data_IF_021775022610
#
_entry.id   IF_021775022610
#
_cell.length_a   1.000
_cell.length_b   1.000
_cell.length_c   1.000
_cell.angle_alpha   90.00
_cell.angle_beta   90.00
_cell.angle_gamma   90.00
#
_symmetry.space_group_name_H-M   'P 1'
#
loop_
_entity.id
_entity.type
_entity.pdbx_description
1 polymer ?
#
# COMPACT_ATOMS: atom_id res chain seq x y z
N UNK A 1 9.03 -6.31 -10.08
CA UNK A 1 8.33 -7.73 -9.73
C UNK A 1 8.22 -8.44 -10.79
N UNK A 2 7.35 -7.67 -11.60
CA UNK A 2 6.77 -8.71 -13.13
C UNK A 2 7.93 -8.91 -13.88
N UNK A 3 9.04 -7.64 -14.20
CA UNK A 3 9.68 -7.81 -15.29
C UNK A 3 10.91 -8.50 -14.65
N UNK A 4 11.51 -9.55 -13.13
CA UNK A 4 12.11 -10.36 -12.92
C UNK A 4 11.11 -12.00 -13.25
N UNK A 5 10.02 -12.13 -13.51
CA UNK A 5 9.13 -13.04 -13.97
C UNK A 5 8.68 -13.46 -12.58
N UNK A 6 8.21 -12.48 -11.38
CA UNK A 6 7.18 -12.81 -10.75
C UNK A 6 5.79 -13.10 -11.21
N UNK A 7 4.29 -13.68 -11.35
CA UNK A 7 3.07 -13.48 -10.96
C UNK A 7 2.45 -12.60 -9.88
N UNK A 8 2.30 -11.04 -10.33
CA UNK A 8 1.76 -9.90 -9.86
C UNK A 8 0.20 -9.85 -9.78
N UNK A 9 -0.01 -9.98 -8.91
CA UNK A 9 -1.71 -8.97 -8.74
C UNK A 9 -1.72 -7.68 -8.20
N UNK A 10 -2.25 -7.27 -8.69
CA UNK A 10 -2.01 -5.38 -8.28
C UNK A 10 -3.70 -5.42 -7.88
N UNK A 11 -3.93 -4.92 -6.47
CA UNK A 11 -5.20 -4.07 -6.37
C UNK A 11 -5.01 -2.96 -5.68
N UNK A 12 -6.25 -1.92 -5.89
CA UNK A 12 -6.41 -0.95 -5.87
C UNK A 12 -8.22 -0.57 -5.31
N UNK A 13 -8.49 0.16 -4.35
CA UNK A 13 -9.53 0.08 -4.08
C UNK A 13 -10.05 1.40 -4.67
N UNK A 14 -9.70 2.44 -5.87
CA UNK A 14 -10.44 2.78 -6.36
C UNK A 14 -10.32 3.18 -7.67
N UNK A 15 -11.56 2.72 -8.48
CA UNK A 15 -11.57 2.06 -9.65
C UNK A 15 -11.04 2.54 -10.80
N UNK A 16 -10.95 4.13 -10.38
CA UNK A 16 -10.51 4.77 -11.39
C UNK A 16 -8.96 4.72 -11.88
N UNK A 17 -8.01 3.98 -11.11
CA UNK A 17 -6.86 3.94 -10.89
C UNK A 17 -6.64 2.33 -11.65
N UNK A 18 -7.12 1.34 -11.81
CA UNK A 18 -7.46 0.18 -12.80
C UNK A 18 -7.16 0.34 -14.15
N UNK A 19 -7.64 0.97 -14.94
CA UNK A 19 -7.63 1.60 -16.85
C UNK A 19 -5.96 1.93 -16.84
N UNK A 20 -5.54 2.86 -15.72
CA UNK A 20 -4.73 3.91 -15.79
C UNK A 20 -2.88 2.71 -15.56
N UNK A 21 -3.23 2.38 -15.08
CA UNK A 21 -2.22 0.98 -14.56
C UNK A 21 -2.18 -0.13 -15.24
N UNK A 22 -3.59 -0.61 -16.17
CA UNK A 22 -3.17 -1.49 -17.21
C UNK A 22 -2.76 -1.09 -18.05
N UNK A 23 -2.97 0.05 -18.44
CA UNK A 23 -2.17 0.86 -19.81
C UNK A 23 -0.51 1.00 -19.80
N UNK A 24 -0.45 1.53 -18.47
CA UNK A 24 1.38 1.42 -18.27
C UNK A 24 1.80 -0.14 -18.16
N UNK A 25 1.01 -0.89 -17.82
CA UNK A 25 1.84 -2.73 -17.86
C UNK A 25 1.88 -3.08 -19.29
N UNK A 26 0.71 -2.40 -19.88
CA UNK A 26 0.63 -3.07 -21.38
C UNK A 26 2.08 -2.68 -22.21
N UNK A 27 2.33 -1.23 -22.27
CA UNK A 27 3.12 -0.26 -22.53
C UNK A 27 4.59 -0.77 -21.97
N UNK A 28 4.71 -1.15 -21.18
CA UNK A 28 5.84 -2.05 -20.67
C UNK A 28 6.10 -3.14 -20.84
N UNK A 29 5.21 -3.53 -21.63
CA UNK A 29 5.05 -5.60 -22.17
C UNK A 29 4.88 -6.47 -20.87
N UNK A 30 4.32 -5.52 -19.83
CA UNK A 30 4.12 -6.83 -18.27
C UNK A 30 2.77 -7.05 -18.42
N UNK A 31 2.94 -8.62 -17.61
CA UNK A 31 1.25 -9.64 -17.21
C UNK A 31 1.16 -9.63 -15.78
N UNK A 32 0.08 -8.20 -16.02
CA UNK A 32 -0.18 -7.87 -14.47
C UNK A 32 -1.87 -8.23 -14.40
N UNK A 33 -2.10 -8.84 -13.27
CA UNK A 33 -3.41 -8.71 -13.09
C UNK A 33 -4.41 -7.94 -11.91
N UNK A 34 -4.64 -6.27 -12.40
CA UNK A 34 -4.94 -5.27 -11.83
C UNK A 34 -6.37 -5.37 -11.64
N UNK A 35 -7.16 -5.27 -10.41
CA UNK A 35 -8.07 -5.63 -10.08
C UNK A 35 -8.35 -4.49 -8.66
N UNK A 36 -10.42 -4.17 -9.09
CA UNK A 36 -10.40 -3.26 -8.23
C UNK A 36 -11.23 -3.60 -7.05
N UNK A 37 -10.64 -3.72 -6.04
CA UNK A 37 -10.19 -4.58 -5.12
C UNK A 37 -10.01 -4.13 -3.29
N UNK A 38 -10.65 -4.09 -2.80
CA UNK A 38 -9.58 -4.80 -0.98
C UNK A 38 -8.52 -5.67 -0.87
N UNK A 39 -8.19 -5.58 0.20
CA UNK A 39 -7.16 -6.60 0.62
C UNK A 39 -8.20 -7.75 1.05
N UNK A 40 -8.92 -7.12 1.94
CA UNK A 40 -10.21 -8.12 2.53
C UNK A 40 -11.17 -8.82 1.71
N UNK A 41 -11.05 -8.28 0.94
CA UNK A 41 -11.93 -8.67 -0.59
C UNK A 41 -11.45 -9.95 -0.92
N UNK A 42 -10.14 -10.15 -1.39
CA UNK A 42 -9.05 -11.01 -1.55
C UNK A 42 -8.98 -12.64 -1.11
N UNK A 43 -8.83 -11.59 0.45
CA UNK A 43 -8.37 -12.81 1.37
C UNK A 43 -9.98 -13.63 1.31
N UNK A 44 -10.98 -13.47 1.13
CA UNK A 44 -12.43 -14.25 1.09
C UNK A 44 -12.19 -14.85 -0.09
N UNK A 45 -11.53 -15.10 -1.28
CA UNK A 45 -11.24 -15.84 -2.04
C UNK A 45 -9.94 -16.84 -2.08
N UNK A 46 -9.44 -16.60 -0.23
CA UNK A 46 -8.71 -17.50 -0.18
C UNK A 46 -7.28 -17.98 -0.72
N UNK A 47 -7.07 -16.93 -1.95
CA UNK A 47 -5.58 -16.51 -2.68
C UNK A 47 -4.50 -16.10 -1.29
N UNK A 48 -3.17 -16.75 -1.39
CA UNK A 48 -2.14 -16.16 -0.97
C UNK A 48 -0.92 -16.35 -1.67
N UNK A 49 0.05 -15.21 -1.28
CA UNK A 49 0.85 -14.33 -1.59
C UNK A 49 2.47 -15.04 -0.98
N UNK A 50 3.32 -15.32 -1.98
CA UNK A 50 4.68 -15.34 -0.76
C UNK A 50 5.18 -14.16 -0.65
N UNK A 51 4.40 -13.13 -1.63
CA UNK A 51 5.35 -11.25 -1.02
C UNK A 51 4.22 -10.40 -0.91
N UNK A 52 3.48 -9.58 -0.01
CA UNK A 52 2.62 -8.53 -0.19
C UNK A 52 3.62 -7.25 -0.19
N UNK A 53 3.07 -6.69 -1.23
CA UNK A 53 3.87 -5.48 -1.05
C UNK A 53 2.17 -4.08 -0.73
N UNK A 54 2.71 -3.50 0.55
CA UNK A 54 2.05 -2.58 0.88
C UNK A 54 2.79 -1.45 0.84
N UNK A 55 2.83 -0.56 -0.16
CA UNK A 55 3.17 0.89 0.05
C UNK A 55 2.73 2.07 -0.09
N UNK A 56 2.89 2.90 0.79
CA UNK A 56 2.48 4.10 1.35
C UNK A 56 0.67 4.19 0.95
N UNK A 57 0.08 2.87 1.51
CA UNK A 57 -0.94 2.90 1.43
C UNK A 57 -1.77 2.76 3.52
N UNK A 58 -0.68 2.09 3.93
CA UNK A 58 -1.13 1.97 5.67
C UNK A 58 -1.89 3.09 6.04
N UNK A 59 -1.06 4.77 5.61
CA UNK A 59 -2.00 5.65 6.06
C UNK A 59 -3.42 6.76 5.58
N UNK A 60 -3.52 5.63 4.91
CA UNK A 60 -4.63 6.29 4.14
C UNK A 60 -6.37 4.80 4.34
N UNK A 61 -5.72 4.30 4.88
CA UNK A 61 -6.83 3.18 5.43
C UNK A 61 -7.68 3.79 6.71
N UNK A 62 -8.99 3.49 6.82
CA UNK A 62 -9.93 3.71 8.00
C UNK A 62 -9.34 3.06 8.96
N UNK A 63 -8.53 1.84 8.79
CA UNK A 63 -8.23 0.94 10.15
C UNK A 63 -7.21 0.38 9.91
N UNK A 64 -6.03 0.86 9.53
CA UNK A 64 -4.72 0.33 9.70
C UNK A 64 -4.18 -1.34 10.26
N UNK A 65 -4.87 -1.36 11.38
CA UNK A 65 -5.08 -2.47 12.02
C UNK A 65 -5.69 -3.96 11.75
N UNK A 66 -6.75 -3.48 10.92
CA UNK A 66 -7.93 -4.69 9.84
C UNK A 66 -7.13 -5.02 8.95
N UNK A 67 -6.79 -3.90 7.94
CA UNK A 67 -5.88 -3.72 7.08
C UNK A 67 -4.39 -4.48 7.30
N UNK A 68 -3.35 -3.96 7.97
CA UNK A 68 -2.61 -5.06 8.08
C UNK A 68 -2.91 -6.55 8.28
N UNK A 69 -3.95 -6.71 9.37
CA UNK A 69 -4.37 -8.11 9.82
C UNK A 69 -4.97 -8.56 8.52
N UNK A 70 -5.67 -8.26 7.73
CA UNK A 70 -5.90 -9.25 6.04
C UNK A 70 -4.81 -9.27 5.16
N UNK A 71 -3.55 -8.45 5.16
CA UNK A 71 -2.22 -8.34 4.35
C UNK A 71 -1.38 -9.53 4.82
N UNK A 72 -1.53 -9.80 6.19
CA UNK A 72 -0.75 -10.90 7.37
C UNK A 72 -1.63 -12.52 6.77
N UNK A 73 -2.84 -12.02 6.76
CA UNK A 73 -3.88 -13.46 6.25
C UNK A 73 -3.51 -13.83 4.75
N UNK A 74 -3.01 -12.72 3.92
CA UNK A 74 -3.07 -13.04 2.49
C UNK A 74 -1.66 -13.82 2.20
N UNK A 75 -0.65 -13.85 3.28
CA UNK A 75 0.81 -14.66 3.12
C UNK A 75 1.01 -15.82 3.53
N UNK A 76 1.29 -16.42 2.61
CA UNK A 76 1.55 -17.91 2.55
C UNK A 76 2.51 -18.33 4.00
N UNK A 77 2.92 -19.82 4.41
CA UNK A 77 3.61 -19.41 5.37
C UNK A 77 5.11 -19.04 5.17
N UNK A 78 5.62 -18.66 6.40
CA UNK A 78 7.18 -18.01 5.55
C UNK A 78 6.85 -16.93 4.67
N UNK A 79 6.18 -16.55 4.29
CA UNK A 79 5.57 -15.51 3.05
C UNK A 79 6.25 -14.27 4.19
N UNK A 80 6.67 -13.04 2.76
CA UNK A 80 7.06 -11.63 2.96
C UNK A 80 5.99 -10.17 3.22
N UNK A 81 6.06 -9.55 4.06
CA UNK A 81 5.81 -8.79 3.75
C UNK A 81 6.75 -7.39 3.67
N UNK A 82 6.68 -6.45 3.01
CA UNK A 82 6.95 -5.30 2.56
C UNK A 82 5.85 -4.09 2.78
N UNK A 83 6.27 -2.94 3.87
CA UNK A 83 5.69 -2.43 4.37
C UNK A 83 6.25 -1.06 4.12
N UNK A 84 5.74 0.48 3.52
CA UNK A 84 6.22 1.46 4.13
C UNK A 84 5.22 2.19 4.05
N UNK A 85 5.41 4.14 4.66
CA UNK A 85 4.25 4.75 5.30
C UNK A 85 5.31 5.79 5.50
N UNK A 86 4.76 7.28 4.73
CA UNK A 86 4.99 8.50 5.05
C UNK A 86 5.18 8.89 7.01
N UNK A 87 6.79 9.03 7.42
CA UNK A 87 6.68 9.24 8.62
C UNK A 87 6.00 10.31 9.38
N UNK A 88 5.21 10.39 10.39
CA UNK A 88 4.69 11.75 10.81
C UNK A 88 5.74 12.39 11.80
N UNK A 89 6.70 13.62 11.05
CA UNK A 89 7.37 14.14 11.38
C UNK A 89 7.67 15.76 10.73
N UNK A 90 8.00 16.42 11.35
CA UNK A 90 7.90 18.26 10.72
C UNK A 90 8.33 18.05 9.76
N UNK A 91 9.63 17.20 9.18
CA UNK A 91 10.14 17.27 7.77
C UNK A 91 9.32 16.83 6.85
N UNK A 92 8.58 15.91 6.96
CA UNK A 92 7.19 15.09 6.18
C UNK A 92 6.03 16.05 5.97
N UNK A 93 5.71 16.58 6.67
CA UNK A 93 4.69 18.17 7.43
C UNK A 93 5.29 19.32 6.00
N UNK A 94 6.63 19.42 6.07
CA UNK A 94 6.58 20.90 5.24
C UNK A 94 7.10 19.85 3.75
N UNK A 95 7.42 18.58 3.56
CA UNK A 95 7.86 17.95 2.19
C UNK A 95 6.11 17.69 1.63
N UNK A 96 5.44 17.04 2.14
CA UNK A 96 4.58 16.41 1.48
C UNK A 96 3.07 17.16 1.46
N UNK A 97 3.05 17.97 2.56
CA UNK A 97 1.62 19.17 2.77
C UNK A 97 2.33 20.85 2.17
N UNK A 98 3.50 21.06 2.89
CA UNK A 98 3.21 22.22 2.40
C UNK A 98 4.34 22.27 0.59
N UNK A 99 4.94 21.55 0.80
CA UNK A 99 6.11 21.45 -0.75
C UNK A 99 4.98 20.86 -1.87
N UNK A 100 4.57 19.35 -1.72
CA UNK A 100 4.09 19.08 -3.08
C UNK A 100 2.97 19.80 -3.09
N UNK A 101 1.54 19.72 -2.36
CA UNK A 101 0.75 20.34 -2.48
C UNK A 101 0.34 21.55 -2.81
N UNK A 102 0.87 22.12 -1.79
CA UNK A 102 0.51 24.40 -1.98
C UNK A 102 1.68 24.95 -2.89
N UNK A 103 3.22 24.77 -3.06
CA UNK A 103 4.32 25.24 -3.26
C UNK A 103 4.05 24.45 -4.72
N UNK A 104 4.75 23.14 -5.37
CA UNK A 104 4.85 22.63 -6.55
C UNK A 104 3.18 22.61 -7.03
N UNK A 105 2.21 22.02 -6.28
CA UNK A 105 0.90 21.47 -6.77
C UNK A 105 1.35 20.15 -7.72
N UNK A 106 1.66 19.17 -7.08
CA UNK A 106 1.92 18.25 -8.15
C UNK A 106 0.90 17.36 -7.39
N UNK A 107 0.38 17.42 -6.35
CA UNK A 107 -0.69 16.56 -5.60
C UNK A 107 -2.06 17.45 -5.70
N UNK A 108 -3.27 16.75 -5.68
CA UNK A 108 -4.30 17.75 -5.43
C UNK A 108 -4.50 18.52 -3.50
N UNK A 109 -4.68 19.44 -2.95
CA UNK A 109 -4.65 19.94 -1.55
C UNK A 109 -5.41 18.74 -1.00
N UNK A 110 -4.81 18.26 0.37
CA UNK A 110 -5.94 17.81 1.23
C UNK A 110 -5.42 16.39 0.60
N UNK A 111 -4.83 15.74 -0.62
CA UNK A 111 -4.53 14.19 -0.16
C UNK A 111 -3.58 13.88 0.73
N UNK A 112 -2.80 14.33 1.47
CA UNK A 112 -2.03 14.20 2.66
C UNK A 112 -2.95 14.57 4.10
N UNK A 113 -3.13 13.99 5.04
CA UNK A 113 -3.53 14.05 6.43
C UNK A 113 -2.47 13.87 7.25
N UNK A 114 -1.94 14.81 7.89
CA UNK A 114 -0.41 14.57 8.74
C UNK A 114 -0.73 13.48 10.07
N UNK A 115 -2.06 14.01 10.67
CA UNK A 115 -2.87 13.19 11.49
C UNK A 115 -2.94 11.63 11.21
N UNK A 116 -2.71 11.10 10.11
CA UNK A 116 -2.78 10.12 9.77
C UNK A 116 -1.68 9.12 9.18
N UNK A 117 -0.41 10.17 9.20
CA UNK A 117 1.01 9.42 8.95
C UNK A 117 1.51 8.84 10.66
N UNK A 118 1.96 7.48 10.06
CA UNK A 118 2.55 6.59 11.04
C UNK A 118 3.77 7.07 11.00
N UNK A 119 4.13 6.93 12.79
CA UNK A 119 5.59 6.91 13.01
C UNK A 119 6.40 5.47 13.15
N UNK A 120 7.74 5.07 12.85
CA UNK A 120 8.25 4.05 12.87
C UNK A 120 7.88 3.16 13.89
N UNK A 121 7.72 3.79 15.04
CA UNK A 121 7.64 2.79 15.98
C UNK A 121 6.16 2.38 16.47
N UNK A 122 5.00 3.06 15.55
CA UNK A 122 3.31 3.61 15.48
C UNK A 122 3.75 2.10 14.76
N UNK A 123 3.84 1.83 13.81
CA UNK A 123 4.50 1.06 12.63
C UNK A 123 5.09 -0.41 13.14
N UNK A 124 5.57 -0.25 13.34
CA UNK A 124 6.44 -1.56 14.27
C UNK A 124 5.58 -2.11 15.42
N UNK A 125 4.45 -1.53 16.46
CA UNK A 125 3.70 -2.31 17.02
C UNK A 125 2.50 -3.02 16.50
N UNK A 126 1.99 -2.04 15.32
CA UNK A 126 0.79 -2.48 14.45
C UNK A 126 1.74 -3.85 13.53
N UNK A 127 2.98 -4.03 13.08
CA UNK A 127 2.65 -5.43 12.62
C UNK A 127 3.04 -6.49 13.44
N UNK A 128 3.65 -5.88 14.78
CA UNK A 128 3.91 -6.78 15.82
C UNK A 128 2.49 -7.63 16.67
N UNK A 129 1.64 -6.43 16.51
CA UNK A 129 0.35 -6.82 16.59
C UNK A 129 -0.53 -7.99 15.73
N UNK A 130 -0.48 -7.85 14.26
CA UNK A 130 -0.50 -9.01 13.54
C UNK A 130 0.10 -9.92 13.67
N UNK A 131 1.23 -10.20 14.60
CA UNK A 131 1.79 -11.70 14.66
C UNK A 131 2.82 -11.68 13.52
N UNK A 132 3.55 -10.58 12.95
CA UNK A 132 4.84 -10.75 12.08
C UNK A 132 5.99 -9.86 12.85
N UNK A 133 7.06 -10.56 12.12
CA UNK A 133 8.00 -9.88 12.62
C UNK A 133 8.96 -9.17 12.10
N UNK A 134 9.17 -8.01 12.30
CA UNK A 134 9.85 -6.55 11.49
C UNK A 134 11.39 -7.11 11.52
#
# INVERSE_FOLDING_TARGET
>A
MARLGATVVGADAAEKNIPVAQIHAQQSGLEIDYRHTSAEEILKNSEKFDVVLNMEVVEHVSDPLAFLTACRQLLKLNGLMLCSTINRNPKSYLMAIIGAEHVMRWLPKGTHDWNKFITPDELFDLIKNVGLTP
#
